data_IF_915695598240
#
_entry.id   IF_915695598240
#
_cell.length_a   1.000
_cell.length_b   1.000
_cell.length_c   1.000
_cell.angle_alpha   90.00
_cell.angle_beta   90.00
_cell.angle_gamma   90.00
#
_symmetry.space_group_name_H-M   'P 1'
#
loop_
_entity.id
_entity.type
_entity.pdbx_description
1 polymer ?
#
# COMPACT_ATOMS: atom_id res chain seq x y z
N UNK A 1 59.88 16.61 -34.69
CA UNK A 1 59.73 16.17 -33.50
C UNK A 1 58.77 16.47 -32.29
N UNK A 2 57.97 15.55 -31.85
CA UNK A 2 56.60 15.20 -32.27
C UNK A 2 56.19 16.16 -30.64
N UNK A 3 54.56 16.56 -30.67
CA UNK A 3 53.62 17.71 -29.97
C UNK A 3 54.18 17.03 -28.45
N UNK A 4 53.43 18.38 -27.51
CA UNK A 4 53.67 18.23 -26.07
C UNK A 4 52.19 19.33 -25.64
N UNK A 5 51.11 18.17 -26.39
CA UNK A 5 49.66 19.41 -26.10
C UNK A 5 49.43 18.93 -23.97
N UNK A 6 49.79 19.88 -23.40
CA UNK A 6 49.70 19.83 -22.01
C UNK A 6 47.86 19.63 -21.55
N UNK A 7 47.34 18.51 -21.73
CA UNK A 7 46.27 17.66 -21.27
C UNK A 7 46.33 18.34 -20.07
N UNK A 8 45.34 19.51 -19.99
CA UNK A 8 44.92 20.02 -18.72
C UNK A 8 43.79 18.70 -18.27
N UNK A 9 44.36 17.81 -17.13
CA UNK A 9 43.21 17.05 -16.59
C UNK A 9 42.17 17.94 -15.89
N UNK A 10 41.38 17.57 -16.42
CA UNK A 10 39.90 18.16 -16.18
C UNK A 10 39.40 17.41 -15.05
N UNK A 11 40.08 17.75 -13.59
CA UNK A 11 39.16 16.74 -12.39
C UNK A 11 37.87 16.96 -12.63
N UNK A 12 37.31 15.61 -12.96
CA UNK A 12 35.87 14.97 -13.12
C UNK A 12 35.71 14.89 -11.48
N UNK A 13 34.75 16.34 -11.25
CA UNK A 13 34.00 16.40 -9.66
C UNK A 13 33.44 14.96 -9.93
N UNK A 14 33.77 14.35 -8.98
CA UNK A 14 33.00 13.37 -8.34
C UNK A 14 32.99 13.81 -7.33
N UNK A 15 31.35 13.95 -7.66
CA UNK A 15 30.45 14.57 -6.32
C UNK A 15 30.18 12.90 -6.14
N UNK A 16 30.85 12.53 -5.41
CA UNK A 16 30.53 11.67 -4.49
C UNK A 16 29.11 11.95 -3.36
N UNK A 17 28.29 11.26 -3.90
CA UNK A 17 27.08 11.58 -2.65
C UNK A 17 27.18 11.03 -1.24
N UNK A 18 28.13 12.03 -0.59
CA UNK A 18 28.77 11.22 0.93
C UNK A 18 27.26 12.03 1.71
N UNK A 19 26.28 12.96 1.31
CA UNK A 19 25.69 13.73 1.93
C UNK A 19 24.02 12.93 1.73
N UNK A 20 23.69 11.98 0.70
CA UNK A 20 22.25 11.42 0.22
C UNK A 20 22.25 9.67 0.78
N UNK A 21 21.22 9.08 0.95
CA UNK A 21 20.89 7.69 0.75
C UNK A 21 19.30 7.00 0.58
N UNK A 22 19.56 5.92 0.32
CA UNK A 22 18.80 5.20 -0.34
C UNK A 22 17.73 4.52 0.62
N UNK A 23 16.47 4.80 0.38
CA UNK A 23 15.31 3.98 1.16
C UNK A 23 14.51 3.16 0.25
N UNK A 24 13.82 2.07 0.41
CA UNK A 24 13.00 1.35 0.36
C UNK A 24 11.59 1.82 0.51
N UNK A 25 10.72 1.82 0.07
CA UNK A 25 9.17 2.09 0.39
C UNK A 25 8.46 0.91 -0.04
N UNK A 26 7.76 -0.03 0.73
CA UNK A 26 7.15 -0.57 0.16
C UNK A 26 4.81 0.17 0.58
N UNK A 27 4.56 0.44 -0.82
CA UNK A 27 3.47 0.64 -0.98
C UNK A 27 1.91 0.19 -0.25
N UNK A 28 1.33 -0.09 -0.36
CA UNK A 28 -0.21 -0.40 -0.30
C UNK A 28 -0.51 -1.80 -1.03
N UNK A 29 -0.48 -1.15 -2.14
CA UNK A 29 -0.13 -1.68 -3.65
C UNK A 29 0.78 -2.99 -3.77
N UNK A 30 1.36 -3.63 -3.06
CA UNK A 30 2.87 -4.11 -2.74
C UNK A 30 3.84 -3.54 -3.82
N UNK A 31 4.29 -2.73 -4.76
CA UNK A 31 4.69 -2.20 -5.17
C UNK A 31 5.77 -1.67 -4.46
N UNK A 32 6.69 -2.08 -4.77
CA UNK A 32 8.07 -0.83 -3.82
C UNK A 32 8.57 0.30 -4.64
N UNK A 33 9.09 1.46 -3.96
CA UNK A 33 9.70 2.28 -4.54
C UNK A 33 10.93 2.62 -3.92
N UNK A 34 11.88 3.45 -4.64
CA UNK A 34 12.93 3.88 -4.29
C UNK A 34 13.38 5.66 -3.79
N UNK A 35 13.62 6.41 -2.91
CA UNK A 35 13.38 7.08 -2.64
C UNK A 35 15.27 7.24 -2.14
N UNK A 36 15.78 8.68 -2.98
CA UNK A 36 17.10 9.14 -2.84
C UNK A 36 16.94 10.49 -1.93
N UNK A 37 17.28 10.58 -0.53
CA UNK A 37 17.05 11.48 0.22
C UNK A 37 18.46 11.99 0.53
N UNK A 38 18.31 13.13 1.57
CA UNK A 38 19.43 13.50 1.91
C UNK A 38 19.77 13.18 3.49
N UNK A 39 20.95 13.10 3.34
CA UNK A 39 21.31 12.62 5.54
C UNK A 39 19.96 13.21 6.30
N UNK A 40 20.08 14.35 6.12
CA UNK A 40 19.52 15.47 6.76
C UNK A 40 17.40 15.34 6.52
N UNK A 41 17.57 14.80 5.94
CA UNK A 41 15.93 14.81 5.50
C UNK A 41 15.45 14.29 6.29
N UNK A 42 13.84 14.41 6.92
CA UNK A 42 13.01 14.27 7.32
C UNK A 42 11.86 13.23 7.06
N UNK A 43 11.29 12.54 7.95
CA UNK A 43 10.37 11.40 7.82
C UNK A 43 9.09 12.04 6.85
N UNK A 44 9.03 13.60 7.07
CA UNK A 44 7.99 14.35 6.69
C UNK A 44 8.06 14.39 4.88
N UNK A 45 9.63 14.41 4.18
CA UNK A 45 9.82 15.08 3.56
C UNK A 45 9.57 13.56 2.32
N UNK A 46 10.14 12.62 3.39
CA UNK A 46 10.11 11.25 2.61
C UNK A 46 8.40 11.11 2.01
N UNK A 47 7.30 11.11 3.12
CA UNK A 47 6.49 11.03 2.97
C UNK A 47 6.07 11.55 2.26
N UNK A 48 6.34 12.93 1.91
CA UNK A 48 6.08 13.94 0.50
C UNK A 48 6.45 13.54 -0.42
N UNK A 49 7.37 12.57 -0.69
CA UNK A 49 8.13 12.06 -1.81
C UNK A 49 6.72 11.10 -2.46
N UNK A 50 7.03 10.10 -1.57
CA UNK A 50 5.65 9.09 -2.11
C UNK A 50 4.56 9.34 -1.98
N UNK A 51 3.60 10.86 -1.50
CA UNK A 51 2.58 11.21 -1.55
C UNK A 51 2.44 11.74 -2.69
N UNK A 52 3.80 12.79 -3.52
CA UNK A 52 4.12 12.98 -4.54
C UNK A 52 3.48 12.04 -5.79
N UNK A 53 3.95 10.80 -5.91
CA UNK A 53 4.51 9.66 -6.57
C UNK A 53 3.02 8.77 -6.43
N UNK A 54 2.41 8.90 -5.85
CA UNK A 54 0.47 8.27 -5.24
C UNK A 54 -0.52 9.72 -5.70
N UNK A 55 0.26 10.84 -5.87
CA UNK A 55 -0.75 12.27 -6.10
C UNK A 55 -2.24 12.17 -5.19
N UNK A 56 -1.29 12.10 -3.48
CA UNK A 56 -1.82 12.59 -2.69
C UNK A 56 -2.16 13.58 -1.95
N UNK A 57 -2.67 14.15 -1.88
CA UNK A 57 -2.81 15.87 -1.25
C UNK A 57 -3.36 15.45 0.23
N UNK A 58 -4.41 14.52 0.87
CA UNK A 58 -4.56 14.45 2.31
C UNK A 58 -3.43 13.45 2.61
N UNK A 59 -2.30 14.05 2.72
CA UNK A 59 -1.13 13.38 3.43
C UNK A 59 -1.37 13.11 5.21
N UNK A 60 -2.14 13.80 5.64
CA UNK A 60 -2.01 13.55 6.97
C UNK A 60 -3.15 12.49 7.17
N UNK A 61 -3.77 11.87 7.08
CA UNK A 61 -3.90 10.06 6.85
C UNK A 61 -2.93 9.49 6.68
N UNK A 62 -1.96 9.48 6.46
CA UNK A 62 -1.12 8.24 6.21
C UNK A 62 0.54 8.43 6.75
N UNK A 63 1.32 7.85 6.74
CA UNK A 63 2.19 7.53 7.08
C UNK A 63 3.26 6.79 7.06
N UNK A 64 4.25 6.69 7.30
CA UNK A 64 5.52 5.51 7.27
C UNK A 64 6.03 4.83 7.77
N UNK A 65 5.86 3.25 8.29
CA UNK A 65 6.70 2.23 9.19
C UNK A 65 7.64 1.67 9.36
N UNK A 66 8.51 0.95 10.24
CA UNK A 66 9.48 -0.08 9.92
C UNK A 66 9.22 -0.88 10.86
N UNK A 67 9.87 -1.85 10.73
CA UNK A 67 10.21 -3.25 11.60
C UNK A 67 11.32 -2.55 12.55
N UNK A 68 11.29 -2.46 13.98
CA UNK A 68 12.04 -2.01 14.41
C UNK A 68 13.11 -3.93 14.46
N UNK A 69 14.55 -3.35 15.30
CA UNK A 69 15.56 -4.29 15.49
C UNK A 69 14.73 -5.43 16.40
N UNK A 70 13.74 -5.15 17.23
CA UNK A 70 13.36 -6.23 18.12
C UNK A 70 11.75 -6.47 17.27
N UNK A 71 11.26 -6.58 15.99
CA UNK A 71 10.32 -7.30 15.81
C UNK A 71 8.84 -6.44 15.55
N UNK A 72 9.26 -5.35 16.30
CA UNK A 72 7.79 -4.47 16.51
C UNK A 72 8.03 -3.38 15.45
N UNK A 73 6.84 -3.20 14.72
CA UNK A 73 6.58 -2.31 14.25
C UNK A 73 6.20 -1.07 14.81
N UNK A 74 7.07 0.00 14.08
CA UNK A 74 7.26 1.46 14.35
C UNK A 74 7.10 2.24 13.23
N UNK A 75 5.81 3.32 13.45
CA UNK A 75 5.85 4.47 13.18
C UNK A 75 7.07 5.16 12.85
N UNK A 76 7.31 5.91 11.47
CA UNK A 76 8.24 6.77 11.63
C UNK A 76 8.31 8.25 12.18
N UNK A 77 8.84 8.39 13.02
CA UNK A 77 8.55 10.19 13.44
C UNK A 77 8.93 11.29 12.19
N UNK A 78 8.05 11.89 12.05
CA UNK A 78 8.33 12.37 10.70
C UNK A 78 8.86 13.71 10.66
N UNK A 79 8.46 14.27 12.31
CA UNK A 79 9.78 15.77 12.29
C UNK A 79 11.43 15.32 12.33
N UNK A 80 11.82 14.05 12.61
CA UNK A 80 12.72 13.86 12.89
C UNK A 80 13.71 13.47 11.71
N UNK A 81 15.51 13.73 11.77
CA UNK A 81 16.13 12.97 10.51
C UNK A 81 15.94 11.45 10.08
N UNK A 82 14.99 11.69 8.61
CA UNK A 82 15.11 9.92 8.95
C UNK A 82 16.06 9.14 8.85
N UNK A 83 17.04 9.18 8.35
CA UNK A 83 18.42 8.44 8.10
C UNK A 83 18.66 8.07 10.03
N UNK A 84 19.24 9.37 10.67
CA UNK A 84 19.10 8.49 12.16
C UNK A 84 18.14 7.88 12.96
N UNK A 85 16.75 8.29 12.28
CA UNK A 85 15.97 7.25 12.94
C UNK A 85 15.79 5.82 12.53
N UNK A 86 16.16 5.21 11.25
CA UNK A 86 16.65 4.06 10.80
C UNK A 86 17.47 3.07 11.48
N UNK A 87 18.66 3.79 11.06
CA UNK A 87 20.15 3.46 11.88
C UNK A 87 20.10 2.94 13.37
N UNK A 88 19.37 4.09 14.06
CA UNK A 88 19.60 3.75 15.07
C UNK A 88 18.20 2.38 15.48
N UNK A 89 16.60 2.31 15.36
CA UNK A 89 16.02 1.82 15.47
C UNK A 89 15.44 0.49 13.74
N UNK A 90 15.37 0.49 13.47
CA UNK A 90 15.35 -0.17 11.97
C UNK A 90 16.27 -1.10 11.82
N UNK A 91 15.11 -2.57 11.54
CA UNK A 91 16.16 -3.69 11.23
C UNK A 91 16.64 -3.60 10.11
N UNK A 92 16.36 -3.17 9.11
CA UNK A 92 16.19 -3.20 7.80
C UNK A 92 16.31 -1.59 6.97
N UNK A 93 16.64 -1.28 6.18
CA UNK A 93 16.28 -0.17 5.33
C UNK A 93 14.77 -0.38 4.52
N UNK A 94 13.81 -0.74 5.35
CA UNK A 94 13.14 -0.88 4.06
C UNK A 94 11.64 -0.73 5.25
N UNK A 95 10.93 0.69 4.72
CA UNK A 95 9.60 1.36 5.23
C UNK A 95 8.47 0.43 4.36
N UNK A 96 7.05 0.92 5.18
CA UNK A 96 6.06 0.43 4.55
C UNK A 96 5.38 2.10 4.75
N UNK A 97 4.71 2.39 3.72
CA UNK A 97 3.42 3.19 3.70
C UNK A 97 2.06 2.48 4.30
N UNK A 98 1.88 3.21 4.73
CA UNK A 98 0.15 2.97 4.91
C UNK A 98 -0.60 4.04 5.98
N UNK A 99 -1.74 3.93 6.36
CA UNK A 99 -2.51 4.52 6.85
C UNK A 99 -2.44 4.39 8.19
N UNK A 100 -2.46 5.64 8.76
CA UNK A 100 -2.57 5.85 10.28
C UNK A 100 -3.41 5.42 10.96
N UNK A 101 -4.36 5.90 10.69
CA UNK A 101 -6.26 6.22 11.17
C UNK A 101 -6.98 6.38 10.89
N UNK A 102 -8.20 5.54 11.24
CA UNK A 102 -9.22 5.76 10.07
C UNK A 102 -10.34 6.18 10.67
N UNK A 103 -11.03 6.94 9.13
CA UNK A 103 -12.04 7.62 9.37
C UNK A 103 -13.55 7.11 9.37
N UNK A 104 -14.56 7.38 10.63
CA UNK A 104 -15.49 6.99 10.89
C UNK A 104 -16.66 7.25 10.06
N UNK A 105 -16.35 8.04 8.98
CA UNK A 105 -17.28 8.17 7.40
C UNK A 105 -15.82 8.96 5.99
N UNK A 106 -16.42 7.99 5.33
CA UNK A 106 -15.51 8.19 3.79
C UNK A 106 -15.82 9.03 2.90
N UNK A 107 -17.01 10.27 3.12
CA UNK A 107 -17.43 11.36 3.04
C UNK A 107 -16.20 12.01 3.36
N UNK A 108 -15.36 12.42 4.12
CA UNK A 108 -14.00 12.97 5.07
C UNK A 108 -13.21 13.15 3.80
N UNK A 109 -13.03 11.97 3.23
CA UNK A 109 -12.06 11.44 2.59
C UNK A 109 -12.31 12.42 1.01
N UNK A 110 -11.82 13.47 1.08
CA UNK A 110 -12.28 14.16 -0.66
C UNK A 110 -11.77 14.17 -1.67
N UNK A 111 -10.49 12.79 -1.54
CA UNK A 111 -9.79 12.79 -2.99
C UNK A 111 -9.92 11.42 -3.40
N UNK A 112 -10.02 10.68 -4.53
CA UNK A 112 -10.23 10.00 -5.14
C UNK A 112 -9.21 8.60 -4.45
N UNK A 113 -7.61 9.34 -5.41
CA UNK A 113 -6.57 8.64 -4.50
C UNK A 113 -6.59 8.19 -3.48
N UNK A 114 -6.63 9.35 -2.07
CA UNK A 114 -7.41 9.02 -0.92
C UNK A 114 -7.37 7.71 -0.27
N UNK A 115 -9.10 7.55 -0.96
CA UNK A 115 -10.29 6.37 -0.84
C UNK A 115 -9.39 4.75 -1.32
N UNK A 116 -8.84 5.53 -2.30
CA UNK A 116 -8.07 4.33 -3.40
C UNK A 116 -7.44 3.67 -1.82
N UNK A 117 -6.02 4.64 -1.42
CA UNK A 117 -5.42 4.17 -0.69
C UNK A 117 -6.18 3.33 0.56
N UNK A 118 -6.96 4.09 0.64
CA UNK A 118 -7.96 3.23 1.96
C UNK A 118 -7.90 2.25 1.87
N UNK A 119 -8.69 1.97 0.73
CA UNK A 119 -9.46 0.48 0.25
C UNK A 119 -8.34 -0.69 0.43
N UNK A 120 -7.24 -0.21 -0.14
CA UNK A 120 -5.85 -1.15 -0.07
C UNK A 120 -5.67 -1.88 1.18
N UNK A 121 -5.43 -0.71 2.08
CA UNK A 121 -5.14 -0.98 3.90
C UNK A 121 -6.55 -1.46 4.12
N UNK A 122 -7.02 -1.25 3.76
CA UNK A 122 -8.60 -2.47 4.69
C UNK A 122 -8.70 -3.68 4.27
N UNK A 123 -8.32 -3.69 3.00
CA UNK A 123 -8.56 -4.86 2.26
C UNK A 123 -7.25 -5.83 2.64
N UNK A 124 -6.21 -5.26 2.42
CA UNK A 124 -4.88 -6.00 3.37
C UNK A 124 -5.15 -6.28 5.08
N UNK A 125 -5.70 -5.18 5.58
CA UNK A 125 -6.13 -6.00 7.39
C UNK A 125 -6.70 -7.10 7.14
N UNK A 126 -7.85 -6.87 6.17
CA UNK A 126 -9.28 -7.84 6.48
C UNK A 126 -8.16 -9.30 5.83
N UNK A 127 -7.19 -9.42 5.22
CA UNK A 127 -6.63 -10.27 4.48
C UNK A 127 -5.39 -11.03 5.49
N UNK A 128 -4.83 -10.22 6.30
CA UNK A 128 -3.92 -10.41 6.66
C UNK A 128 -4.59 -10.51 8.72
N UNK A 129 -5.92 -10.91 8.77
CA UNK A 129 -6.73 -11.16 9.69
C UNK A 129 -6.51 -9.94 11.21
N UNK A 130 -6.11 -8.84 10.97
CA UNK A 130 -6.10 -7.53 11.54
C UNK A 130 -7.19 -7.29 11.62
N UNK A 131 -7.92 -7.06 10.48
CA UNK A 131 -9.29 -6.61 10.79
C UNK A 131 -10.06 -7.82 11.36
N UNK A 132 -10.56 -7.92 12.17
CA UNK A 132 -12.00 -8.85 12.26
C UNK A 132 -13.36 -8.95 11.62
N UNK A 133 -13.87 -9.34 11.10
CA UNK A 133 -14.94 -9.04 10.49
C UNK A 133 -15.87 -10.94 10.22
N UNK A 134 -17.40 -10.60 10.69
CA UNK A 134 -17.99 -11.85 11.00
C UNK A 134 -18.02 -12.51 8.90
N UNK A 135 -17.90 -13.30 8.96
CA UNK A 135 -17.69 -14.61 7.88
C UNK A 135 -17.86 -14.10 6.39
N UNK A 136 -20.11 -13.35 6.89
CA UNK A 136 -20.66 -12.62 6.23
C UNK A 136 -20.48 -11.42 5.38
N UNK A 137 -19.69 -11.06 6.13
CA UNK A 137 -18.74 -9.69 6.08
C UNK A 137 -17.76 -9.86 5.05
N UNK A 138 -16.64 -10.50 5.47
CA UNK A 138 -15.79 -10.87 4.55
C UNK A 138 -16.13 -11.51 3.21
N UNK A 139 -17.12 -12.18 3.19
CA UNK A 139 -18.00 -12.40 1.84
C UNK A 139 -18.41 -11.52 0.81
N UNK A 140 -18.70 -10.90 1.42
CA UNK A 140 -19.20 -9.05 0.66
C UNK A 140 -18.17 -8.10 0.59
N UNK A 141 -17.33 -8.10 1.28
CA UNK A 141 -15.95 -7.09 0.94
C UNK A 141 -15.27 -8.18 0.24
N UNK A 142 -15.27 -9.35 0.05
CA UNK A 142 -14.45 -9.83 -1.40
C UNK A 142 -15.53 -9.82 -2.76
N UNK A 143 -16.48 -9.76 -2.51
CA UNK A 143 -16.84 -9.34 -4.04
C UNK A 143 -16.97 -7.83 -4.37
N UNK A 144 -17.21 -7.25 -3.45
CA UNK A 144 -16.66 -5.55 -3.71
C UNK A 144 -15.15 -5.23 -4.16
N UNK A 145 -14.36 -6.26 -3.20
CA UNK A 145 -12.89 -6.02 -3.56
C UNK A 145 -12.68 -6.56 -5.38
N UNK A 146 -13.17 -7.74 -5.88
CA UNK A 146 -13.54 -8.08 -6.72
C UNK A 146 -13.95 -7.13 -8.04
N UNK A 147 -15.21 -6.94 -7.97
CA UNK A 147 -15.76 -5.68 -8.54
C UNK A 147 -14.72 -4.70 -8.85
N UNK A 148 -14.11 -4.19 -7.86
CA UNK A 148 -12.87 -2.94 -8.07
C UNK A 148 -11.61 -2.88 -8.76
N UNK A 149 -11.50 -4.70 -8.62
CA UNK A 149 -9.88 -5.01 -9.07
C UNK A 149 -10.77 -5.65 -10.71
N UNK A 150 -11.12 -6.14 -10.80
CA UNK A 150 -12.17 -7.01 -12.19
C UNK A 150 -12.74 -6.05 -13.40
N UNK A 151 -13.49 -5.14 -12.48
CA UNK A 151 -14.72 -4.89 -13.05
C UNK A 151 -15.83 -5.67 -12.94
N UNK A 152 -16.86 -5.52 -14.09
CA UNK A 152 -18.10 -6.16 -13.84
C UNK A 152 -18.33 -7.65 -14.15
N UNK A 153 -18.84 -8.10 -13.64
CA UNK A 153 -19.29 -9.82 -13.38
C UNK A 153 -18.86 -10.25 -15.25
N UNK A 154 -19.63 -10.10 -15.97
CA UNK A 154 -20.23 -10.09 -17.06
C UNK A 154 -18.72 -9.99 -18.19
N UNK A 155 -17.60 -9.11 -17.71
CA UNK A 155 -16.49 -8.99 -18.46
C UNK A 155 -15.40 -10.80 -18.56
N UNK A 156 -16.29 -11.63 -18.09
CA UNK A 156 -14.87 -12.53 -17.96
C UNK A 156 -15.79 -14.14 -18.48
N UNK A 157 -15.52 -14.84 -19.23
CA UNK A 157 -16.21 -16.07 -19.69
C UNK A 157 -16.77 -16.96 -18.53
N UNK A 158 -16.25 -17.10 -17.52
CA UNK A 158 -15.69 -18.05 -16.55
C UNK A 158 -15.25 -17.04 -15.16
N UNK A 159 -15.59 -17.57 -13.99
CA UNK A 159 -15.11 -17.00 -12.70
C UNK A 159 -14.09 -17.60 -12.17
N UNK A 160 -13.74 -18.78 -13.22
CA UNK A 160 -12.17 -19.71 -12.30
C UNK A 160 -11.01 -19.01 -11.80
N UNK A 161 -10.56 -17.48 -12.32
CA UNK A 161 -9.89 -16.54 -11.83
C UNK A 161 -10.07 -15.92 -10.62
N UNK A 162 -10.93 -16.41 -10.06
CA UNK A 162 -11.43 -16.32 -8.43
C UNK A 162 -10.28 -17.24 -7.61
N UNK A 163 -10.07 -18.65 -8.26
CA UNK A 163 -9.44 -19.37 -7.48
C UNK A 163 -7.86 -19.10 -7.13
N UNK A 164 -7.25 -18.29 -8.37
CA UNK A 164 -5.97 -17.80 -8.02
C UNK A 164 -6.17 -16.49 -7.65
N UNK A 165 -7.20 -15.81 -6.78
CA UNK A 165 -6.95 -14.77 -6.24
C UNK A 165 -7.15 -14.84 -4.13
N UNK A 166 -6.40 -14.29 -3.69
CA UNK A 166 -6.54 -13.95 -2.65
C UNK A 166 -7.82 -13.48 -2.39
N UNK A 167 -9.07 -14.28 -1.35
CA UNK A 167 -10.28 -14.06 -1.47
C UNK A 167 -10.75 -13.71 -0.01
N UNK A 168 -9.76 -14.71 0.95
CA UNK A 168 -10.12 -14.94 2.47
C UNK A 168 -9.29 -14.37 3.28
N UNK A 169 -9.15 -14.10 4.37
CA UNK A 169 -8.16 -13.96 5.28
C UNK A 169 -7.07 -15.70 5.80
N UNK A 170 -6.15 -14.90 5.55
CA UNK A 170 -4.97 -15.77 6.29
C UNK A 170 -5.44 -17.20 7.38
N UNK A 171 -6.06 -16.65 8.02
CA UNK A 171 -6.15 -17.30 9.59
C UNK A 171 -6.78 -18.14 9.27
N UNK A 172 -7.84 -17.61 8.34
CA UNK A 172 -9.04 -18.78 8.46
C UNK A 172 -8.94 -20.51 7.43
N UNK A 173 -8.42 -21.36 8.33
CA UNK A 173 -8.21 -22.44 8.14
C UNK A 173 -9.79 -22.89 7.78
N UNK A 174 -9.56 -22.93 5.90
CA UNK A 174 -10.96 -23.63 5.81
C UNK A 174 -10.88 -24.95 5.29
N UNK A 175 -11.37 -26.11 4.60
CA UNK A 175 -11.36 -26.88 4.23
C UNK A 175 -11.41 -26.95 2.37
N UNK A 176 -10.94 -27.45 1.28
CA UNK A 176 -11.43 -27.47 0.38
C UNK A 176 -12.65 -27.30 -0.42
N UNK A 177 -13.18 -27.71 -0.20
CA UNK A 177 -15.06 -27.76 -0.21
C UNK A 177 -15.72 -26.93 0.01
N UNK A 178 -15.42 -26.44 1.22
CA UNK A 178 -15.79 -25.13 1.94
C UNK A 178 -15.26 -23.80 1.35
N UNK A 179 -14.19 -24.05 1.42
CA UNK A 179 -13.52 -23.01 0.35
C UNK A 179 -14.23 -22.44 -0.92
N UNK A 180 -14.52 -23.32 -1.46
CA UNK A 180 -14.89 -23.60 -3.37
C UNK A 180 -16.62 -23.26 -2.85
N UNK A 181 -17.18 -23.30 -2.04
CA UNK A 181 -18.85 -22.91 -1.57
C UNK A 181 -18.56 -21.70 -1.31
N UNK A 182 -17.08 -21.20 -0.60
CA UNK A 182 -17.65 -19.83 -0.28
C UNK A 182 -17.15 -18.42 -1.48
N UNK A 183 -16.13 -19.36 -2.19
CA UNK A 183 -15.93 -18.75 -3.39
C UNK A 183 -17.24 -18.38 -4.39
N UNK A 184 -17.77 -19.37 -4.31
CA UNK A 184 -19.49 -19.40 -5.23
C UNK A 184 -20.16 -17.91 -4.90
N UNK A 185 -20.27 -18.03 -3.37
CA UNK A 185 -20.97 -16.94 -2.50
C UNK A 185 -20.12 -15.60 -2.83
N UNK A 186 -18.73 -15.67 -3.22
CA UNK A 186 -17.90 -14.53 -3.85
C UNK A 186 -18.40 -13.83 -5.23
N UNK A 187 -18.95 -15.16 -5.99
CA UNK A 187 -19.25 -15.04 -7.45
C UNK A 187 -20.65 -14.13 -7.63
N UNK A 188 -21.23 -14.48 -6.73
CA UNK A 188 -23.08 -14.42 -6.28
C UNK A 188 -22.96 -12.91 -6.18
N UNK A 189 -21.90 -12.24 -4.81
CA UNK A 189 -21.80 -11.07 -4.37
C UNK A 189 -20.85 -10.32 -5.71
N UNK A 190 -20.14 -10.73 -6.67
CA UNK A 190 -19.91 -9.92 -7.57
C UNK A 190 -20.82 -9.92 -8.62
N UNK A 191 -21.22 -10.93 -8.69
CA UNK A 191 -22.37 -10.39 -9.67
C UNK A 191 -23.65 -9.96 -9.39
N UNK A 192 -23.65 -9.58 -7.92
CA UNK A 192 -25.12 -8.13 -7.24
C UNK A 192 -24.51 -6.90 -7.11
N UNK A 193 -23.32 -6.98 -7.53
CA UNK A 193 -22.81 -5.52 -7.79
C UNK A 193 -22.66 -5.15 -8.94
N UNK A 194 -23.33 -5.80 -10.22
CA UNK A 194 -22.65 -5.56 -11.68
C UNK A 194 -23.16 -4.22 -12.49
N UNK A 195 -23.32 -3.17 -11.63
CA UNK A 195 -23.14 -1.92 -11.94
C UNK A 195 -22.70 -0.95 -11.38
N UNK A 196 -22.38 -1.03 -9.98
CA UNK A 196 -21.73 -0.19 -9.01
C UNK A 196 -20.19 -0.12 -9.47
N UNK A 197 -19.71 1.27 -9.82
CA UNK A 197 -18.50 2.18 -10.40
C UNK A 197 -17.53 1.64 -9.39
N UNK A 198 -16.10 1.10 -9.64
CA UNK A 198 -15.73 0.93 -9.20
C UNK A 198 -15.34 1.47 -7.91
N UNK A 199 -15.26 2.95 -8.67
CA UNK A 199 -14.45 3.84 -6.90
C UNK A 199 -16.38 3.66 -5.99
N UNK A 200 -17.14 3.43 -6.06
CA UNK A 200 -18.56 2.79 -5.56
C UNK A 200 -18.01 1.82 -4.56
N UNK A 201 -17.51 0.87 -5.16
CA UNK A 201 -17.22 -0.49 -4.56
C UNK A 201 -16.14 -0.25 -3.73
N UNK A 202 -15.33 0.85 -3.76
CA UNK A 202 -13.94 1.48 -3.06
C UNK A 202 -14.63 2.05 -1.59
N UNK A 203 -15.81 2.86 -2.15
CA UNK A 203 -16.81 3.60 -1.03
C UNK A 203 -17.55 3.07 -0.17
N UNK A 204 -18.25 1.73 -0.53
CA UNK A 204 -19.13 0.85 -0.02
C UNK A 204 -17.91 -0.17 0.68
N UNK A 205 -16.66 -0.99 0.50
CA UNK A 205 -15.76 -1.38 1.64
C UNK A 205 -15.32 -0.68 2.33
N UNK A 206 -14.99 0.24 2.10
CA UNK A 206 -14.47 1.24 3.03
C UNK A 206 -15.64 2.09 4.03
N UNK A 207 -16.82 1.62 3.98
CA UNK A 207 -17.89 2.32 4.82
C UNK A 207 -18.18 1.02 5.94
N UNK A 208 -18.55 -0.30 5.15
CA UNK A 208 -18.55 -1.39 5.98
C UNK A 208 -17.53 -1.99 6.75
N UNK A 209 -16.44 -1.84 6.25
CA UNK A 209 -15.11 -2.06 6.85
C UNK A 209 -15.02 -1.30 8.36
N UNK A 210 -15.75 -0.37 9.11
CA UNK A 210 -15.88 0.52 10.35
C UNK A 210 -17.33 0.55 10.64
N UNK A 211 -18.01 -0.17 10.09
CA UNK A 211 -19.60 -0.39 11.02
C UNK A 211 -19.64 -1.83 11.51
#
# INVERSE_FOLDING_TARGET
>A
MPFGLKLRRTRRYNVLSKNCFVTRIRLLDSNVIECTLSVESTGQECLEAVAQRLELRETHYFGLWFLSKSQQARWVELEKPLKKHLDKFANEPLLFFGVMFYVPNVSWLQQEATRYQYYLQVKKDVLEGRLRCPLEQVIRLAGLAVQADFGDYNQFDSQDFLREYVLFPMDLALEEAVLEELTQKVAQEHKAHRTIMETVSIWAFSLWGFS
#
